data_IF_552503443227
#
_entry.id   IF_552503443227
#
_cell.length_a   1.000
_cell.length_b   1.000
_cell.length_c   1.000
_cell.angle_alpha   90.00
_cell.angle_beta   90.00
_cell.angle_gamma   90.00
#
_symmetry.space_group_name_H-M   'P 1'
#
loop_
_entity.id
_entity.type
_entity.pdbx_description
1 polymer ?
#
# COMPACT_ATOMS: atom_id res chain seq x y z
N UNK A 1 -6.42 4.56 -8.98
CA UNK A 1 -5.97 5.38 -9.96
C UNK A 1 -5.89 5.01 -11.51
N UNK A 2 -6.01 5.80 -12.37
CA UNK A 2 -6.52 5.39 -13.49
C UNK A 2 -7.75 5.89 -13.72
N UNK A 3 -8.79 6.26 -13.09
CA UNK A 3 -10.36 6.39 -13.23
C UNK A 3 -10.60 8.00 -13.07
N UNK A 4 -11.91 7.94 -13.93
CA UNK A 4 -12.25 10.18 -13.88
C UNK A 4 -12.16 10.39 -12.36
N UNK A 5 -12.14 9.89 -11.53
CA UNK A 5 -12.11 10.67 -10.44
C UNK A 5 -10.55 10.72 -9.58
N UNK A 6 -9.76 9.87 -9.74
CA UNK A 6 -8.34 9.43 -9.41
C UNK A 6 -7.67 9.10 -10.77
N UNK A 7 -7.45 10.48 -11.59
CA UNK A 7 -6.40 10.30 -12.57
C UNK A 7 -5.22 10.21 -12.30
N UNK A 8 -4.23 9.60 -12.67
CA UNK A 8 -2.38 9.28 -12.72
C UNK A 8 -2.22 11.13 -12.65
N UNK A 9 -1.76 11.83 -12.01
CA UNK A 9 -1.27 13.19 -11.70
C UNK A 9 0.16 13.26 -10.76
N UNK A 10 1.01 14.01 -10.89
CA UNK A 10 2.03 14.38 -10.15
C UNK A 10 1.47 15.36 -8.67
N UNK A 11 2.33 14.51 -7.66
CA UNK A 11 1.81 15.51 -6.40
C UNK A 11 0.63 15.50 -6.15
N UNK A 12 -0.33 14.44 -6.06
CA UNK A 12 -1.84 14.22 -6.04
C UNK A 12 -1.93 13.14 -4.98
N UNK A 13 -1.14 12.15 -4.80
CA UNK A 13 -1.22 10.76 -4.12
C UNK A 13 0.22 10.42 -2.99
N UNK A 14 0.14 9.74 -2.15
CA UNK A 14 0.72 9.90 -1.02
C UNK A 14 0.35 7.98 -0.63
N UNK A 15 1.26 7.14 -0.20
CA UNK A 15 1.39 5.93 0.22
C UNK A 15 1.50 6.04 1.32
N UNK A 16 0.80 4.81 2.39
CA UNK A 16 1.26 4.69 3.92
C UNK A 16 1.54 3.47 3.78
N UNK A 17 2.70 2.95 4.24
CA UNK A 17 3.24 1.31 4.50
C UNK A 17 3.40 1.23 5.89
N UNK A 18 3.85 -0.23 6.24
CA UNK A 18 4.37 -0.57 7.20
C UNK A 18 5.21 -1.29 6.70
N UNK A 19 7.33 -1.59 6.93
CA UNK A 19 7.65 -2.71 5.94
C UNK A 19 7.83 -3.61 6.32
N UNK A 20 6.74 -3.90 7.56
CA UNK A 20 7.16 -5.48 8.47
C UNK A 20 5.37 -5.98 7.51
N UNK A 21 4.86 -5.37 6.73
CA UNK A 21 3.72 -6.20 6.23
C UNK A 21 3.76 -7.01 4.90
N UNK A 22 3.46 -8.05 4.62
CA UNK A 22 3.64 -8.21 3.26
C UNK A 22 2.70 -7.84 2.50
N UNK A 23 1.31 -7.37 2.66
CA UNK A 23 0.59 -6.90 1.78
C UNK A 23 1.27 -5.35 1.56
N UNK A 24 1.77 -4.89 2.20
CA UNK A 24 2.10 -3.70 1.75
C UNK A 24 3.02 -3.17 1.25
N UNK A 25 4.03 -4.33 1.18
CA UNK A 25 5.33 -4.61 0.67
C UNK A 25 4.75 -4.52 -0.74
N UNK A 26 4.08 -5.32 -1.65
CA UNK A 26 3.51 -5.33 -2.97
C UNK A 26 3.43 -4.38 -3.57
N UNK A 27 2.83 -3.27 -2.85
CA UNK A 27 2.54 -1.75 -3.32
C UNK A 27 4.06 -1.08 -2.97
N UNK A 28 4.32 -1.46 -2.46
CA UNK A 28 6.22 -1.19 -2.15
C UNK A 28 6.89 -1.39 -3.02
N UNK A 29 7.02 -2.57 -3.33
CA UNK A 29 8.18 -3.17 -4.47
C UNK A 29 7.56 -2.95 -5.87
N UNK A 30 6.32 -2.87 -6.01
CA UNK A 30 5.83 -2.30 -7.52
C UNK A 30 6.50 -0.67 -7.57
N UNK A 31 6.19 0.50 -6.41
CA UNK A 31 6.27 1.52 -6.34
C UNK A 31 7.96 2.06 -6.98
N UNK A 32 9.16 0.95 -6.15
CA UNK A 32 10.83 0.80 -6.16
C UNK A 32 10.55 0.12 -8.17
N UNK A 33 10.13 -0.78 -7.78
CA UNK A 33 10.51 -1.32 -9.89
C UNK A 33 10.38 -0.64 -10.70
N UNK A 34 9.14 0.68 -10.72
CA UNK A 34 8.22 1.00 -11.40
C UNK A 34 8.92 2.73 -11.35
N UNK A 35 9.71 2.96 -10.85
CA UNK A 35 10.76 4.09 -10.46
C UNK A 35 9.87 5.44 -10.04
N UNK A 36 8.54 5.24 -9.35
CA UNK A 36 7.62 6.46 -8.69
C UNK A 36 7.72 7.10 -7.51
N UNK A 37 9.41 6.62 -6.86
CA UNK A 37 9.82 7.02 -5.62
C UNK A 37 8.97 8.83 -5.60
N UNK A 38 9.63 9.71 -6.59
CA UNK A 38 9.32 11.04 -6.33
C UNK A 38 7.77 11.38 -6.64
N UNK A 39 7.08 10.56 -7.87
CA UNK A 39 5.56 10.54 -8.26
C UNK A 39 4.93 10.44 -7.33
N UNK A 40 5.48 9.24 -6.24
CA UNK A 40 3.99 8.47 -5.22
C UNK A 40 5.09 8.46 -4.05
N UNK A 41 5.51 9.83 -3.25
CA UNK A 41 5.99 10.02 -1.84
C UNK A 41 5.11 8.79 -0.67
N UNK A 42 6.35 8.54 0.14
CA UNK A 42 5.27 7.36 1.06
C UNK A 42 5.46 8.10 2.65
N UNK A 43 4.91 7.35 3.91
CA UNK A 43 5.06 7.61 4.99
C UNK A 43 5.21 5.96 5.41
N UNK A 44 6.19 5.69 6.41
CA UNK A 44 6.16 4.40 6.88
C UNK A 44 6.06 4.68 8.06
N UNK A 45 4.81 3.77 8.85
CA UNK A 45 4.03 3.31 10.15
C UNK A 45 5.68 2.59 10.36
N UNK A 46 6.00 2.18 12.28
CA UNK A 46 6.51 1.67 12.80
C UNK A 46 5.96 0.32 13.49
N UNK A 47 6.30 -0.75 13.36
CA UNK A 47 6.16 -2.54 13.76
C UNK A 47 5.41 -2.05 15.11
N UNK A 48 6.21 -1.69 16.26
CA UNK A 48 6.16 -1.84 17.55
C UNK A 48 6.21 -0.90 18.21
N UNK A 49 5.84 -0.29 19.43
CA UNK A 49 5.02 -1.44 20.23
C UNK A 49 3.55 -0.23 19.93
N UNK A 50 2.41 -1.02 19.16
CA UNK A 50 1.61 -1.12 18.75
C UNK A 50 0.51 -0.29 19.73
N UNK A 51 0.41 -0.40 20.87
CA UNK A 51 -0.20 -0.64 22.04
C UNK A 51 -1.70 -0.54 21.28
N UNK A 52 -2.66 -0.04 22.63
CA UNK A 52 -3.91 0.12 22.00
C UNK A 52 -4.70 0.84 20.73
N UNK A 53 -3.62 1.76 20.30
CA UNK A 53 -4.46 2.59 18.88
C UNK A 53 -3.18 1.76 18.02
N UNK A 54 -2.75 0.83 17.41
CA UNK A 54 -2.75 -0.30 16.25
C UNK A 54 -1.25 0.75 15.62
N UNK A 55 -1.65 1.04 14.18
CA UNK A 55 -0.67 1.34 13.71
C UNK A 55 0.02 2.70 14.08
N UNK A 56 1.21 2.94 14.83
CA UNK A 56 2.19 4.31 14.71
C UNK A 56 3.23 4.80 13.90
N UNK A 57 3.00 6.13 13.92
CA UNK A 57 4.54 6.84 13.33
C UNK A 57 5.14 6.98 14.22
N UNK A 58 6.58 6.84 13.73
CA UNK A 58 7.76 7.49 14.92
C UNK A 58 7.61 8.90 15.12
N UNK A 59 7.82 9.35 16.59
CA UNK A 59 8.23 10.81 16.71
C UNK A 59 8.70 11.31 15.92
N UNK A 60 10.03 11.21 15.34
CA UNK A 60 10.95 11.51 14.69
C UNK A 60 11.87 10.64 13.31
N UNK A 61 12.16 11.02 12.44
CA UNK A 61 12.43 9.95 11.38
C UNK A 61 13.82 8.81 11.79
N UNK A 62 14.14 9.38 13.43
CA UNK A 62 15.28 8.96 13.62
C UNK A 62 14.94 8.12 15.12
N UNK A 63 13.55 7.97 15.59
CA UNK A 63 12.79 7.29 16.31
C UNK A 63 13.09 5.66 16.26
N UNK A 64 12.82 5.26 14.97
CA UNK A 64 12.75 4.27 14.49
C UNK A 64 13.44 3.74 13.39
N UNK A 65 14.23 2.61 13.22
CA UNK A 65 14.82 2.63 11.84
C UNK A 65 13.80 2.12 10.52
N UNK A 66 14.10 2.79 9.22
CA UNK A 66 13.17 2.20 8.72
C UNK A 66 11.56 2.89 8.74
N UNK A 67 11.62 3.53 9.70
CA UNK A 67 10.25 4.23 9.85
C UNK A 67 10.44 5.96 9.40
N UNK A 68 9.09 6.33 9.24
CA UNK A 68 9.29 7.65 8.99
C UNK A 68 8.25 8.36 9.79
N UNK A 69 8.31 9.83 9.90
CA UNK A 69 7.19 10.49 10.50
C UNK A 69 5.94 10.76 9.61
N UNK A 70 4.94 10.58 10.01
CA UNK A 70 4.05 11.10 9.00
C UNK A 70 4.15 12.41 8.29
N UNK A 71 4.27 12.64 6.69
CA UNK A 71 5.06 13.23 5.98
C UNK A 71 4.00 14.57 5.54
N UNK A 72 2.50 13.98 5.72
CA UNK A 72 1.48 14.41 5.34
C UNK A 72 0.72 15.58 6.40
N UNK A 73 0.30 14.44 7.39
CA UNK A 73 -0.34 15.26 8.58
C UNK A 73 0.20 15.41 9.81
N UNK A 74 0.89 14.75 10.01
CA UNK A 74 1.96 14.70 11.09
C UNK A 74 0.85 13.88 12.60
N UNK A 75 -0.10 12.84 11.91
CA UNK A 75 -0.73 12.39 12.63
C UNK A 75 0.24 10.93 13.47
N UNK A 76 0.04 10.54 14.90
CA UNK A 76 0.17 9.89 15.27
C UNK A 76 0.32 8.52 14.82
N UNK A 77 -1.04 7.84 14.50
CA UNK A 77 -2.15 6.93 14.10
C UNK A 77 -2.13 6.80 13.30
N UNK A 78 -2.38 5.77 12.13
CA UNK A 78 -2.79 5.46 11.27
C UNK A 78 -4.16 5.85 10.93
N UNK A 79 -5.12 5.15 12.08
CA UNK A 79 -6.28 5.16 12.25
C UNK A 79 -6.55 7.05 12.32
N UNK A 80 -5.92 7.64 12.86
CA UNK A 80 -6.52 9.47 12.07
C UNK A 80 -6.34 10.07 10.43
N UNK A 81 -5.61 8.64 9.80
CA UNK A 81 -5.88 9.25 8.41
C UNK A 81 -7.56 8.61 8.27
N UNK A 82 -8.01 7.76 8.06
CA UNK A 82 -9.05 6.60 8.14
C UNK A 82 -9.57 7.95 8.53
N UNK A 83 -9.99 8.26 9.39
CA UNK A 83 -11.45 9.71 10.36
C UNK A 83 -11.29 10.81 9.96
N UNK A 84 -9.74 10.86 9.22
CA UNK A 84 -10.17 12.36 8.17
C UNK A 84 -10.65 11.79 6.71
N UNK A 85 -10.51 10.85 6.11
CA UNK A 85 -11.61 10.39 5.07
C UNK A 85 -12.89 10.35 4.94
N UNK A 86 -13.38 9.41 6.79
CA UNK A 86 -14.48 8.82 6.89
C UNK A 86 -14.60 9.17 8.52
N UNK A 87 -15.14 9.88 8.80
CA UNK A 87 -14.96 10.18 10.31
C UNK A 87 -15.82 8.96 11.22
N UNK A 88 -16.79 8.42 10.64
CA UNK A 88 -17.57 7.15 11.13
C UNK A 88 -16.96 6.04 10.66
N UNK A 89 -15.54 5.75 10.47
CA UNK A 89 -15.20 4.56 9.86
C UNK A 89 -14.80 3.56 11.09
N UNK A 90 -15.99 2.53 11.00
CA UNK A 90 -15.92 1.37 11.93
C UNK A 90 -14.87 0.08 11.40
N UNK A 91 -14.00 0.12 10.38
CA UNK A 91 -13.20 -0.83 9.98
C UNK A 91 -11.46 -1.34 10.60
N UNK A 92 -10.97 -2.04 9.69
CA UNK A 92 -9.66 -2.32 10.35
C UNK A 92 -8.93 -1.33 9.85
N UNK A 93 -7.71 -0.48 10.78
CA UNK A 93 -6.97 0.31 9.87
C UNK A 93 -6.01 -0.66 9.65
N UNK A 94 -5.66 -0.98 7.82
CA UNK A 94 -4.44 -1.24 7.55
C UNK A 94 -3.42 -0.56 6.93
N UNK A 95 -2.42 -1.33 6.34
CA UNK A 95 -1.75 -1.22 5.35
C UNK A 95 -1.45 -1.94 4.15
N UNK A 96 -0.87 -1.90 3.00
CA UNK A 96 -1.03 -0.17 2.38
C UNK A 96 -2.50 0.47 2.71
N UNK A 97 -2.02 2.04 2.38
CA UNK A 97 -3.20 2.71 2.60
C UNK A 97 -2.73 3.84 1.49
N UNK A 98 -3.25 4.08 0.10
CA UNK A 98 -3.80 5.17 -0.80
C UNK A 98 -4.27 6.51 -0.34
N UNK A 99 -3.69 7.33 -0.47
CA UNK A 99 -4.13 8.38 0.07
C UNK A 99 -4.07 9.76 -1.33
N UNK A 100 -5.65 10.48 -1.62
CA UNK A 100 -5.62 11.27 -2.37
C UNK A 100 -5.04 13.06 -1.41
N UNK A 101 -4.50 13.29 -2.10
CA UNK A 101 -4.33 15.01 -1.46
C UNK A 101 -5.20 15.59 -1.76
N UNK A 102 -5.58 15.64 -2.85
CA UNK A 102 -6.67 16.87 -3.94
C UNK A 102 -8.01 16.40 -3.13
N UNK A 103 -8.37 15.20 -3.26
CA UNK A 103 -9.77 15.21 -3.09
C UNK A 103 -9.95 14.55 -1.19
N UNK A 104 -8.67 14.67 -0.61
CA UNK A 104 -8.90 14.44 0.66
C UNK A 104 -9.30 13.31 1.45
N UNK A 105 -9.42 12.29 0.85
CA UNK A 105 -9.77 10.99 0.79
C UNK A 105 -8.80 9.56 0.83
N UNK A 106 -8.85 8.53 1.24
CA UNK A 106 -8.94 7.51 1.10
C UNK A 106 -8.95 6.87 -0.32
N UNK A 107 -8.16 6.34 -1.40
CA UNK A 107 -8.68 5.93 -2.50
C UNK A 107 -9.02 5.00 -2.87
N UNK A 108 -7.74 3.73 -2.19
CA UNK A 108 -7.92 2.35 -2.07
C UNK A 108 -6.81 1.67 -0.56
N UNK A 109 -7.10 0.86 -0.12
CA UNK A 109 -6.44 0.44 1.05
C UNK A 109 -6.59 -1.00 0.92
N UNK A 110 -6.76 -1.97 -0.36
CA UNK A 110 -6.71 -3.38 -1.16
C UNK A 110 -4.88 -3.49 -1.75
N UNK A 111 -3.99 -3.96 -0.86
CA UNK A 111 -3.10 -4.00 -1.73
C UNK A 111 -2.63 -4.86 -3.11
N UNK A 112 -3.58 -5.50 -3.41
CA UNK A 112 -3.47 -6.00 -5.06
C UNK A 112 -4.01 -5.14 -5.90
N UNK A 113 -4.88 -4.56 -5.39
CA UNK A 113 -5.55 -3.08 -6.31
C UNK A 113 -4.59 -2.35 -6.60
N UNK A 114 -3.61 -1.70 -5.43
CA UNK A 114 -3.14 -0.60 -5.62
C UNK A 114 -1.77 -1.47 -6.47
N UNK A 115 -1.19 -2.13 -6.05
CA UNK A 115 0.22 -2.95 -7.11
C UNK A 115 -0.52 -2.67 -8.43
N UNK A 116 -1.93 -3.06 -9.05
CA UNK A 116 -2.02 -3.23 -9.96
C UNK A 116 -2.57 -1.65 -10.59
N UNK A 117 -3.20 -0.83 -9.98
CA UNK A 117 -2.83 0.63 -10.68
C UNK A 117 -1.34 1.33 -10.54
N UNK A 118 -0.52 0.60 -9.23
CA UNK A 118 0.82 1.51 -9.43
C UNK A 118 1.59 0.83 -10.87
N UNK A 119 1.12 -0.65 -11.76
CA UNK A 119 2.16 -0.92 -12.31
C UNK A 119 1.52 -0.11 -13.76
N UNK A 120 0.86 0.53 -14.51
CA UNK A 120 0.55 1.19 -15.28
C UNK A 120 0.24 2.77 -15.08
N UNK A 121 -0.54 3.02 -14.17
CA UNK A 121 -1.05 4.62 -14.20
C UNK A 121 -0.18 5.39 -14.55
N UNK A 122 1.38 5.55 -13.85
CA UNK A 122 1.80 6.59 -14.20
C UNK A 122 2.78 6.36 -15.06
N UNK A 123 2.70 5.28 -16.17
CA UNK A 123 3.62 5.30 -17.49
C UNK A 123 4.10 6.32 -18.68
N UNK A 124 2.94 7.07 -18.25
CA UNK A 124 2.90 8.68 -19.22
C UNK A 124 4.04 9.39 -18.42
N UNK A 125 4.01 9.55 -17.38
CA UNK A 125 4.64 10.34 -16.64
C UNK A 125 6.66 9.90 -16.33
N UNK A 126 6.91 8.69 -17.14
CA UNK A 126 8.23 7.73 -17.11
C UNK A 126 8.56 8.01 -18.33
N UNK A 127 10.32 7.72 -18.57
CA UNK A 127 10.84 8.45 -19.91
C UNK A 127 10.66 7.37 -20.63
N UNK A 128 10.30 8.11 -21.78
CA UNK A 128 9.59 6.97 -23.15
C UNK A 128 10.79 6.15 -23.45
N UNK A 129 10.66 4.60 -24.02
CA UNK A 129 12.16 3.71 -24.03
C UNK A 129 12.59 3.51 -22.21
N UNK A 130 12.40 3.99 -21.68
CA UNK A 130 12.77 3.21 -19.98
C UNK A 130 12.66 1.88 -19.51
N UNK A 131 13.23 1.45 -18.69
CA UNK A 131 12.85 -0.01 -18.26
C UNK A 131 11.79 -0.11 -17.62
N UNK A 132 11.60 1.46 -16.78
CA UNK A 132 10.68 1.60 -15.63
C UNK A 132 9.00 1.20 -16.20
N UNK A 133 9.04 1.97 -17.77
CA UNK A 133 7.78 2.64 -18.21
C UNK A 133 7.74 1.32 -18.83
N UNK A 134 8.87 -0.07 -19.37
CA UNK A 134 7.91 -0.83 -20.21
C UNK A 134 7.90 -2.14 -19.52
N UNK A 135 8.26 -2.17 -18.11
CA UNK A 135 7.81 -3.15 -17.10
C UNK A 135 6.16 -3.08 -16.97
N UNK A 136 5.77 -4.83 -17.16
CA UNK A 136 4.23 -4.69 -16.96
C UNK A 136 4.20 -6.26 -16.10
N UNK A 137 4.08 -6.25 -15.21
CA UNK A 137 3.82 -7.34 -14.13
C UNK A 137 2.67 -8.61 -14.21
N UNK A 138 1.88 -7.50 -15.31
CA UNK A 138 0.58 -8.09 -15.75
C UNK A 138 0.30 -7.95 -17.22
N UNK A 139 1.33 -8.85 -18.13
CA UNK A 139 1.22 -8.40 -19.37
C UNK A 139 0.30 -9.42 -19.71
N UNK A 140 -0.66 -8.94 -20.79
CA UNK A 140 -1.93 -9.60 -21.28
C UNK A 140 -1.52 -11.08 -22.00
N UNK A 141 -0.54 -11.94 -21.93
CA UNK A 141 -0.28 -12.87 -22.96
C UNK A 141 -0.52 -14.39 -21.19
N UNK A 142 0.58 -13.14 -20.27
CA UNK A 142 -0.16 -14.25 -19.10
C UNK A 142 -1.47 -14.08 -18.03
N UNK A 143 -2.07 -13.18 -18.24
CA UNK A 143 -3.08 -12.48 -17.65
C UNK A 143 -3.68 -13.78 -16.76
N UNK A 144 -4.44 -15.05 -17.82
CA UNK A 144 -5.23 -15.82 -17.19
C UNK A 144 -4.30 -16.92 -15.98
N UNK A 145 -2.61 -16.98 -16.97
CA UNK A 145 -2.03 -18.04 -15.90
C UNK A 145 -1.76 -17.69 -14.35
N UNK A 146 -1.73 -15.93 -14.29
CA UNK A 146 -1.46 -15.10 -13.07
C UNK A 146 -2.76 -15.06 -12.41
N UNK A 147 -4.01 -14.89 -12.92
CA UNK A 147 -5.15 -15.27 -12.24
C UNK A 147 -5.66 -16.44 -11.80
N UNK A 148 -5.25 -17.43 -12.80
CA UNK A 148 -5.63 -19.04 -11.77
C UNK A 148 -4.68 -19.16 -10.55
N UNK A 149 -3.19 -18.82 -11.14
CA UNK A 149 -2.27 -19.09 -9.37
C UNK A 149 -2.73 -17.89 -8.68
N UNK A 150 -3.12 -17.12 -8.70
CA UNK A 150 -3.22 -15.97 -7.38
C UNK A 150 -3.89 -16.25 -6.27
N UNK A 151 -5.47 -16.75 -6.35
CA UNK A 151 -6.24 -17.23 -5.47
C UNK A 151 -5.57 -18.73 -4.66
N UNK A 152 -5.12 -19.35 -5.07
CA UNK A 152 -4.41 -20.81 -4.49
C UNK A 152 -3.16 -19.93 -3.68
N UNK A 153 -2.26 -19.00 -3.94
CA UNK A 153 -1.47 -18.45 -3.56
C UNK A 153 -1.59 -17.54 -2.29
N UNK A 154 -2.74 -16.90 -2.54
CA UNK A 154 -3.82 -15.90 -1.49
C UNK A 154 -4.17 -17.08 -0.38
N UNK A 155 -5.21 -18.20 -0.48
CA UNK A 155 -5.66 -18.71 0.39
C UNK A 155 -4.81 -19.68 1.34
N UNK A 156 -4.25 -20.18 0.28
CA UNK A 156 -2.91 -21.87 0.83
C UNK A 156 -1.35 -20.74 1.92
N UNK A 157 -1.04 -19.91 1.18
CA UNK A 157 -0.18 -19.53 1.44
C UNK A 157 0.16 -18.23 1.97
N UNK A 158 -0.33 -16.60 1.64
CA UNK A 158 -0.18 -15.93 1.81
C UNK A 158 -1.25 -15.28 2.99
N UNK A 159 -2.77 -15.87 3.34
CA UNK A 159 -2.99 -15.85 3.83
C UNK A 159 -3.14 -17.21 5.00
N UNK A 160 -2.79 -18.03 4.47
CA UNK A 160 -2.59 -19.14 5.40
C UNK A 160 -1.47 -19.45 6.29
N UNK A 161 -0.44 -18.61 6.01
CA UNK A 161 0.23 -18.44 7.32
C UNK A 161 -0.13 -17.88 8.66
N UNK A 162 -1.14 -17.05 8.47
CA UNK A 162 -1.62 -15.75 9.62
C UNK A 162 -2.98 -16.91 10.15
N UNK A 163 -3.98 -17.63 9.25
CA UNK A 163 -4.84 -18.63 9.67
C UNK A 163 -3.86 -19.69 10.71
N UNK A 164 -3.22 -20.89 10.51
CA UNK A 164 -2.52 -21.08 11.08
C UNK A 164 -1.67 -20.63 12.05
N UNK A 165 -1.59 -19.46 12.37
CA UNK A 165 -0.45 -18.31 12.93
C UNK A 165 -1.55 -17.99 14.38
N UNK A 166 -2.79 -17.65 14.09
CA UNK A 166 -3.81 -17.27 15.29
C UNK A 166 -5.11 -17.92 14.82
N UNK A 167 -4.83 -19.86 14.57
CA UNK A 167 -5.79 -20.76 14.85
C UNK A 167 -5.77 -20.70 16.88
N UNK A 168 -7.22 -20.88 16.83
CA UNK A 168 -7.56 -20.91 18.45
C UNK A 168 -7.88 -21.82 18.90
N UNK A 169 -7.83 -23.08 18.12
CA UNK A 169 -7.77 -24.71 18.23
C UNK A 169 -6.56 -25.56 17.72
N UNK A 170 -6.44 -26.45 18.03
CA UNK A 170 -5.30 -27.36 17.34
C UNK A 170 -6.02 -28.30 15.90
N UNK A 171 -7.34 -27.80 15.79
CA UNK A 171 -7.66 -28.78 14.76
C UNK A 171 -7.73 -27.34 14.02
N UNK A 172 -8.08 -25.69 13.79
CA UNK A 172 -7.96 -25.05 13.01
C UNK A 172 -6.62 -24.63 12.01
#
# INVERSE_FOLDING_TARGET
>A
MGSVEFPAERDRYHLYIGLFCPFAHRAFLTRELKGLQELLPMSIVKPYPKNDGGWRFPKTDDDYPGSTVDHLFRSEFLHDIYFKSLPSYEGKYSVPLLWCKKTKQIVNNESHDIMRMLNTAFNNFLQQGSKERELNFYPPDLQSQIDDINPRLMGDLNEGVYKAGFASTQED
#
